data_IF_090702192544
#
_entry.id   IF_090702192544
#
_cell.length_a   1.000
_cell.length_b   1.000
_cell.length_c   1.000
_cell.angle_alpha   90.00
_cell.angle_beta   90.00
_cell.angle_gamma   90.00
#
_symmetry.space_group_name_H-M   'P 1'
#
loop_
_entity.id
_entity.type
_entity.pdbx_description
1 polymer ?
#
# COMPACT_ATOMS: atom_id res chain seq x y z
N UNK A 1 18.84 4.18 -12.39
CA UNK A 1 19.02 5.62 -11.44
C UNK A 1 18.50 5.39 -11.17
N UNK A 2 17.97 5.01 -9.57
CA UNK A 2 17.11 4.98 -8.40
C UNK A 2 16.73 6.35 -8.29
N UNK A 3 15.23 6.96 -8.97
CA UNK A 3 14.50 7.87 -8.82
C UNK A 3 13.89 8.00 -7.14
N UNK A 4 14.81 8.77 -6.47
CA UNK A 4 14.44 8.89 -5.35
C UNK A 4 12.94 9.23 -5.04
N UNK A 5 12.27 8.77 -4.46
CA UNK A 5 11.18 8.83 -4.12
C UNK A 5 10.89 9.85 -3.28
N UNK A 6 9.83 11.20 -3.82
CA UNK A 6 9.22 12.64 -3.08
C UNK A 6 9.13 11.80 -1.45
N UNK A 7 9.14 12.76 -0.47
CA UNK A 7 9.28 12.68 1.02
C UNK A 7 7.80 12.35 1.17
N UNK A 8 6.85 13.11 0.51
CA UNK A 8 5.02 12.97 0.63
C UNK A 8 4.77 11.68 0.36
N UNK A 9 5.17 11.14 -0.36
CA UNK A 9 4.90 9.67 -1.30
C UNK A 9 5.45 8.99 -0.01
N UNK A 10 6.68 8.90 0.74
CA UNK A 10 7.45 8.35 1.44
C UNK A 10 6.45 8.22 2.71
N UNK A 11 5.71 9.18 3.10
CA UNK A 11 4.99 9.62 4.13
C UNK A 11 3.58 8.86 3.84
N UNK A 12 2.95 9.07 2.71
CA UNK A 12 1.72 8.35 2.55
C UNK A 12 2.33 6.87 2.85
N UNK A 13 3.06 5.62 2.08
CA UNK A 13 3.18 4.56 2.04
C UNK A 13 3.14 4.29 4.07
N UNK A 14 4.17 5.01 4.47
CA UNK A 14 4.00 4.49 5.61
C UNK A 14 2.95 4.40 6.49
N UNK A 15 2.26 5.73 6.28
CA UNK A 15 0.89 5.87 6.86
C UNK A 15 0.12 4.48 6.29
N UNK A 16 0.02 4.14 4.98
CA UNK A 16 -0.88 3.23 4.46
C UNK A 16 -0.19 1.69 4.84
N UNK A 17 0.85 1.63 5.40
CA UNK A 17 1.28 0.07 5.73
C UNK A 17 1.17 0.27 7.55
N UNK A 18 1.12 1.44 8.27
CA UNK A 18 0.75 1.24 9.17
C UNK A 18 -0.97 0.96 9.75
N UNK A 19 -1.64 0.89 8.78
CA UNK A 19 -2.96 0.48 8.96
C UNK A 19 -2.98 -0.81 8.57
N UNK A 20 -2.28 -1.38 7.84
CA UNK A 20 -2.52 -2.88 7.52
C UNK A 20 -1.79 -3.54 8.53
N UNK A 21 -0.81 -3.46 9.24
CA UNK A 21 0.06 -3.88 10.26
C UNK A 21 -0.53 -4.48 11.39
N UNK A 22 -1.66 -3.43 12.21
CA UNK A 22 -2.43 -3.75 12.77
C UNK A 22 -3.30 -4.57 13.24
N UNK A 23 -4.17 -5.04 12.52
CA UNK A 23 -5.66 -5.33 12.75
C UNK A 23 -6.02 -6.62 11.52
N UNK A 24 -6.21 -7.48 12.01
CA UNK A 24 -7.53 -8.44 11.78
C UNK A 24 -8.07 -7.65 10.50
N UNK A 25 -7.71 -7.66 9.22
CA UNK A 25 -8.20 -6.19 8.79
C UNK A 25 -9.57 -6.27 8.43
N UNK A 26 -10.31 -5.06 9.62
CA UNK A 26 -11.60 -4.59 9.34
C UNK A 26 -11.78 -3.95 7.34
N UNK A 27 -13.08 -4.60 7.80
CA UNK A 27 -13.41 -3.81 5.89
C UNK A 27 -13.26 -2.24 5.75
N UNK A 28 -13.73 -1.63 6.76
CA UNK A 28 -13.44 -0.10 7.04
C UNK A 28 -11.69 0.46 7.24
N UNK A 29 -11.08 -0.20 7.74
CA UNK A 29 -9.28 -0.49 7.67
C UNK A 29 -8.33 -1.16 6.00
N UNK A 30 -9.39 -1.75 5.37
CA UNK A 30 -9.31 -1.96 4.22
C UNK A 30 -9.70 -1.16 3.40
N UNK A 31 -10.46 -0.51 3.51
CA UNK A 31 -11.03 0.34 2.21
C UNK A 31 -10.19 1.63 2.51
N UNK A 32 -10.03 1.97 3.75
CA UNK A 32 -8.83 3.42 3.89
C UNK A 32 -7.59 2.96 3.42
N UNK A 33 -7.13 1.72 3.78
CA UNK A 33 -5.68 1.63 3.14
C UNK A 33 -5.51 1.66 1.67
N UNK A 34 -6.90 0.80 0.80
CA UNK A 34 -6.99 0.91 -0.71
C UNK A 34 -7.19 2.20 -1.48
N UNK A 35 -8.04 3.19 -0.31
CA UNK A 35 -8.03 4.81 -0.69
C UNK A 35 -6.46 5.04 -0.82
N UNK A 36 -5.87 4.75 0.44
CA UNK A 36 -4.73 5.76 0.32
C UNK A 36 -3.35 4.94 -0.77
N UNK A 37 -3.47 3.69 -0.67
CA UNK A 37 -2.27 2.88 -1.49
C UNK A 37 -2.99 3.66 -3.16
N UNK A 38 -4.12 3.66 -3.34
CA UNK A 38 -4.48 4.11 -4.82
C UNK A 38 -4.12 5.20 -5.41
N UNK A 39 -3.99 6.22 -4.19
CA UNK A 39 -3.27 7.79 -4.31
C UNK A 39 -1.55 7.67 -4.62
N UNK A 40 -1.08 6.55 -3.74
CA UNK A 40 0.13 6.27 -3.75
C UNK A 40 0.33 5.60 -5.46
N UNK A 41 -0.23 4.87 -6.11
CA UNK A 41 0.09 4.56 -6.77
C UNK A 41 -0.02 5.88 -8.40
N UNK A 42 -0.56 6.32 -8.13
CA UNK A 42 -1.00 7.34 -8.79
C UNK A 42 0.44 8.56 -8.94
N UNK A 43 0.55 9.02 -7.74
CA UNK A 43 1.58 9.29 -7.62
C UNK A 43 2.98 8.99 -7.12
N UNK A 44 3.04 7.61 -7.96
CA UNK A 44 4.21 7.07 -8.13
C UNK A 44 4.28 7.00 -9.41
N UNK A 45 3.42 6.77 -10.36
CA UNK A 45 3.57 6.84 -11.57
C UNK A 45 3.58 8.20 -12.08
N UNK A 46 3.06 9.40 -11.91
CA UNK A 46 3.10 10.32 -11.90
C UNK A 46 4.97 11.02 -11.68
N UNK A 47 5.45 10.37 -10.73
CA UNK A 47 7.03 10.70 -10.61
C UNK A 47 7.73 9.54 -11.33
N UNK A 48 6.82 8.80 -12.17
CA UNK A 48 8.15 7.92 -12.87
C UNK A 48 8.49 6.57 -12.13
N UNK A 49 8.29 6.60 -10.44
CA UNK A 49 8.78 5.82 -10.20
C UNK A 49 8.05 4.36 -10.17
N UNK A 50 8.29 3.88 -11.90
CA UNK A 50 7.37 2.45 -12.24
C UNK A 50 7.31 1.28 -11.11
N UNK A 51 8.99 0.90 -10.76
CA UNK A 51 8.95 -0.28 -9.91
C UNK A 51 8.56 -0.59 -8.57
N UNK A 52 7.80 0.74 -8.04
CA UNK A 52 7.73 1.12 -6.85
C UNK A 52 5.81 1.16 -7.10
N UNK A 53 5.43 1.47 -8.23
CA UNK A 53 4.59 1.63 -8.94
C UNK A 53 3.48 0.08 -8.57
N UNK A 54 4.20 -0.68 -9.70
CA UNK A 54 4.13 -2.14 -9.76
C UNK A 54 3.83 -2.65 -8.11
N UNK A 55 4.67 -2.67 -7.72
CA UNK A 55 4.81 -4.00 -6.41
C UNK A 55 3.72 -3.11 -5.37
N UNK A 56 2.85 -1.55 -5.58
CA UNK A 56 1.49 -0.86 -4.84
C UNK A 56 0.61 -1.93 -5.76
N UNK A 57 0.66 -1.84 -7.09
CA UNK A 57 -0.40 -2.09 -7.87
C UNK A 57 -0.44 -3.71 -7.19
N UNK A 58 0.42 -4.21 -7.25
CA UNK A 58 0.48 -5.79 -6.90
C UNK A 58 -0.06 -6.06 -5.51
N UNK A 59 0.15 -4.71 -4.16
CA UNK A 59 -0.53 -4.77 -2.90
C UNK A 59 -1.93 -4.47 -3.09
N UNK A 60 -2.52 -4.18 -4.09
CA UNK A 60 -4.06 -3.61 -4.27
C UNK A 60 -4.52 -4.56 -4.96
N UNK A 61 -4.26 -5.82 -5.71
CA UNK A 61 -5.02 -7.10 -5.94
C UNK A 61 -4.71 -7.76 -5.43
N UNK A 62 -4.15 -7.77 -3.71
CA UNK A 62 -4.25 -9.04 -2.54
C UNK A 62 -5.50 -8.20 -2.17
N UNK A 63 -5.35 -7.19 -1.73
CA UNK A 63 -6.44 -6.50 -0.73
C UNK A 63 -7.36 -5.14 -1.34
N UNK A 64 -8.60 -6.76 -1.29
CA UNK A 64 -9.90 -5.95 -2.73
C UNK A 64 -11.18 -6.58 -1.27
N UNK A 65 -11.20 -5.03 -0.50
CA UNK A 65 -12.47 -5.14 0.14
C UNK A 65 -13.58 -5.14 0.05
N UNK A 66 -14.71 -6.31 0.50
CA UNK A 66 -15.30 -6.50 -0.17
C UNK A 66 -16.47 -6.10 1.11
N UNK A 67 -17.63 -5.35 1.05
CA UNK A 67 -18.52 -4.70 1.67
C UNK A 67 -19.14 -5.62 2.96
N UNK A 68 -19.02 -5.88 4.56
CA UNK A 68 -19.09 -6.88 4.94
C UNK A 68 -18.25 -7.57 5.26
N UNK A 69 -16.64 -7.81 4.70
CA UNK A 69 -16.36 -9.19 5.36
C UNK A 69 -14.69 -8.86 5.56
N UNK A 70 -14.20 -9.34 6.53
CA UNK A 70 -12.79 -9.52 6.40
C UNK A 70 -12.02 -9.81 5.62
N UNK A 71 -10.92 -8.90 5.71
CA UNK A 71 -10.14 -9.11 4.62
C UNK A 71 -8.95 -10.53 4.97
N UNK A 72 -9.89 -11.93 3.79
CA UNK A 72 -8.75 -13.30 4.46
C UNK A 72 -7.65 -13.45 4.16
N UNK A 73 -6.73 -12.16 3.63
CA UNK A 73 -5.11 -12.10 2.76
C UNK A 73 -4.59 -11.38 3.58
N UNK A 74 -5.18 -10.70 4.98
CA UNK A 74 -4.63 -9.52 5.63
C UNK A 74 -3.33 -10.35 6.18
N UNK A 75 -2.50 -11.43 6.53
CA UNK A 75 -1.28 -11.67 6.84
C UNK A 75 -0.56 -11.54 5.80
N UNK A 76 -0.82 -11.62 4.48
CA UNK A 76 -0.54 -11.89 3.52
C UNK A 76 -0.01 -10.29 2.88
N UNK A 77 -1.12 -9.41 2.49
CA UNK A 77 -1.33 -7.66 2.47
C UNK A 77 -0.15 -7.24 3.58
N UNK A 78 0.09 -7.70 4.61
CA UNK A 78 0.94 -7.02 5.65
C UNK A 78 2.95 -7.87 5.63
N UNK A 79 2.82 -8.14 4.97
CA UNK A 79 3.86 -9.05 4.59
C UNK A 79 4.35 -8.15 3.41
N UNK A 80 3.39 -8.61 2.49
CA UNK A 80 3.88 -7.12 1.31
C UNK A 80 4.23 -5.94 1.43
N UNK A 81 3.52 -5.25 2.37
CA UNK A 81 3.96 -3.71 3.07
C UNK A 81 5.10 -3.61 3.19
N UNK A 82 5.17 -4.50 4.71
CA UNK A 82 6.20 -4.58 5.51
C UNK A 82 7.45 -4.54 4.14
N UNK A 83 7.63 -5.34 2.93
CA UNK A 83 8.80 -5.69 2.30
C UNK A 83 8.74 -4.21 0.87
N UNK A 84 7.16 -3.53 1.14
CA UNK A 84 7.34 -2.00 0.53
C UNK A 84 8.08 -0.98 0.96
N UNK A 85 8.68 -0.85 2.34
CA UNK A 85 9.38 -0.60 3.56
C UNK A 85 10.74 -0.34 2.75
N UNK A 86 11.42 -1.24 2.52
CA UNK A 86 12.49 -1.39 2.25
C UNK A 86 12.68 -0.54 0.51
N UNK A 87 12.09 -0.43 -0.12
CA UNK A 87 11.95 0.10 -1.79
C UNK A 87 12.02 1.89 -1.23
N UNK A 88 11.31 1.85 0.03
CA UNK A 88 10.81 3.61 -0.29
C UNK A 88 11.61 4.19 0.64
N UNK A 89 12.06 3.44 1.62
CA UNK A 89 13.03 4.21 2.64
C UNK A 89 14.77 3.52 2.22
#
# INVERSE_FOLDING_TARGET
MAKKIPNNIKKNVLKAISLHQRATADYAQCEEFSKLMSKVLSQLEDAGCDTVADKVMGILLECNPKTGSHCEKSNHVANLTKKLEKYCL
#
